data_IF_554627125178
#
_entry.id   IF_554627125178
#
_cell.length_a   1.000
_cell.length_b   1.000
_cell.length_c   1.000
_cell.angle_alpha   90.00
_cell.angle_beta   90.00
_cell.angle_gamma   90.00
#
_symmetry.space_group_name_H-M   'P 1'
#
loop_
_entity.id
_entity.type
_entity.pdbx_description
1 polymer ?
#
# COMPACT_ATOMS: atom_id res chain seq x y z
N UNK A 1 -16.64 -2.33 -5.98
CA UNK A 1 -15.43 -3.71 -6.59
C UNK A 1 -15.78 -4.23 -7.24
N UNK A 2 -17.34 -4.44 -7.18
CA UNK A 2 -17.74 -5.22 -8.32
C UNK A 2 -17.30 -5.11 -10.07
N UNK A 3 -16.67 -4.61 -10.51
CA UNK A 3 -16.03 -3.57 -11.39
C UNK A 3 -14.65 -4.20 -11.73
N UNK A 4 -14.13 -4.56 -10.97
CA UNK A 4 -12.84 -4.68 -11.28
C UNK A 4 -12.81 -6.77 -11.82
N UNK A 5 -13.71 -7.32 -10.49
CA UNK A 5 -13.96 -8.61 -11.24
C UNK A 5 -14.77 -8.45 -13.23
N UNK A 6 -15.14 -7.76 -13.32
CA UNK A 6 -15.88 -7.84 -14.92
C UNK A 6 -15.06 -7.42 -15.78
N UNK A 7 -14.10 -6.71 -15.20
CA UNK A 7 -12.87 -6.18 -16.26
C UNK A 7 -11.82 -7.44 -16.48
N UNK A 8 -11.31 -7.90 -15.25
CA UNK A 8 -10.86 -9.17 -15.15
C UNK A 8 -11.28 -10.66 -16.01
N UNK A 9 -12.74 -10.38 -15.97
CA UNK A 9 -13.60 -11.37 -16.81
C UNK A 9 -13.37 -11.24 -18.27
N UNK A 10 -13.90 -9.83 -18.51
CA UNK A 10 -13.41 -9.76 -20.10
C UNK A 10 -12.09 -9.79 -20.80
N UNK A 11 -10.92 -9.86 -19.64
CA UNK A 11 -9.60 -10.04 -20.13
C UNK A 11 -9.25 -11.42 -20.51
N UNK A 12 -9.89 -12.45 -19.24
CA UNK A 12 -9.58 -13.73 -19.07
C UNK A 12 -10.01 -14.76 -20.03
N UNK A 13 -11.18 -14.03 -20.54
CA UNK A 13 -12.07 -15.24 -21.65
C UNK A 13 -12.05 -16.67 -20.68
N UNK A 14 -12.64 -16.49 -19.70
CA UNK A 14 -13.01 -17.84 -19.20
C UNK A 14 -11.52 -18.49 -18.51
N UNK A 15 -10.30 -18.14 -18.68
CA UNK A 15 -8.92 -18.89 -17.71
C UNK A 15 -9.36 -18.07 -16.47
N UNK A 16 -9.35 -18.95 -15.67
CA UNK A 16 -9.51 -19.15 -14.36
C UNK A 16 -8.04 -18.02 -13.28
N UNK A 17 -6.74 -18.59 -14.13
CA UNK A 17 -5.90 -18.06 -13.32
C UNK A 17 -5.27 -16.96 -14.04
N UNK A 18 -5.55 -16.51 -15.34
CA UNK A 18 -5.64 -15.56 -15.61
C UNK A 18 -6.41 -13.94 -15.02
N UNK A 19 -7.28 -14.68 -15.01
CA UNK A 19 -8.58 -13.84 -13.66
C UNK A 19 -7.45 -13.48 -12.61
N UNK A 20 -7.36 -14.75 -11.77
CA UNK A 20 -6.75 -14.57 -10.21
C UNK A 20 -5.46 -13.50 -10.38
N UNK A 21 -4.36 -13.46 -11.22
CA UNK A 21 -3.53 -13.21 -11.44
C UNK A 21 -3.26 -11.59 -11.95
N UNK A 22 -4.72 -10.90 -12.81
CA UNK A 22 -5.04 -9.63 -12.82
C UNK A 22 -6.01 -9.30 -11.80
N UNK A 23 -6.32 -9.57 -11.01
CA UNK A 23 -6.88 -9.15 -9.51
C UNK A 23 -5.74 -8.72 -8.89
N UNK A 24 -5.09 -9.65 -8.92
CA UNK A 24 -3.29 -9.83 -7.44
C UNK A 24 -2.59 -8.20 -8.25
N UNK A 25 -2.31 -8.25 -9.11
CA UNK A 25 -1.67 -7.68 -10.25
C UNK A 25 -2.76 -6.09 -10.30
N UNK A 26 -3.60 -6.18 -10.29
CA UNK A 26 -4.72 -4.55 -9.98
C UNK A 26 -4.55 -4.25 -8.35
N UNK A 27 -4.51 -4.66 -7.45
CA UNK A 27 -4.54 -4.93 -6.25
C UNK A 27 -3.31 -4.50 -5.81
N UNK A 28 -2.18 -4.95 -5.97
CA UNK A 28 -0.65 -4.78 -6.01
C UNK A 28 -0.68 -3.48 -6.33
N UNK A 29 -0.50 -3.04 -7.83
CA UNK A 29 -0.70 -1.55 -8.22
C UNK A 29 -1.28 -0.47 -7.39
N UNK A 30 -2.26 -0.41 -6.83
CA UNK A 30 -3.25 0.31 -6.13
C UNK A 30 -2.99 0.48 -4.47
N UNK A 31 -2.35 -0.82 -4.11
CA UNK A 31 -1.50 -0.48 -2.91
C UNK A 31 0.16 -0.10 -2.93
N UNK A 32 0.96 -0.02 -4.18
CA UNK A 32 1.92 0.14 -4.03
C UNK A 32 1.52 1.84 -4.36
N UNK A 33 0.39 2.17 -5.01
CA UNK A 33 -0.06 3.94 -5.00
C UNK A 33 0.03 4.53 -3.83
N UNK A 34 -0.85 3.69 -3.17
CA UNK A 34 -1.04 4.24 -1.45
C UNK A 34 -0.35 4.67 -0.71
N UNK A 35 0.88 3.51 -0.69
CA UNK A 35 1.77 3.67 -0.17
C UNK A 35 3.11 4.22 -0.69
N UNK A 36 3.07 4.80 -1.39
CA UNK A 36 4.05 5.99 -2.49
C UNK A 36 3.05 6.90 -1.78
N UNK A 37 1.91 7.62 -1.85
CA UNK A 37 1.44 8.65 -1.82
C UNK A 37 1.58 8.87 -0.05
N UNK A 38 1.40 8.20 0.80
CA UNK A 38 1.58 8.28 1.89
C UNK A 38 2.84 8.10 3.12
N UNK A 39 3.65 7.61 2.46
CA UNK A 39 5.31 7.49 2.37
C UNK A 39 5.78 8.77 2.24
N UNK A 40 5.57 9.30 0.93
CA UNK A 40 5.75 10.68 0.74
C UNK A 40 5.23 12.09 1.34
N UNK A 41 4.42 11.32 2.08
CA UNK A 41 3.28 12.77 2.75
C UNK A 41 4.12 12.24 4.47
N UNK A 42 4.71 11.34 4.58
CA UNK A 42 5.46 10.67 6.06
C UNK A 42 6.56 11.83 5.88
N UNK A 43 7.13 11.28 4.85
CA UNK A 43 8.90 11.72 4.53
C UNK A 43 8.30 13.52 4.83
N UNK A 44 7.77 14.18 3.76
CA UNK A 44 7.79 15.39 3.95
C UNK A 44 7.52 15.97 5.29
N UNK A 45 6.66 15.39 6.10
CA UNK A 45 6.25 16.10 7.42
C UNK A 45 7.63 15.78 8.41
N UNK A 46 8.59 14.67 8.08
CA UNK A 46 9.22 14.29 9.53
C UNK A 46 10.83 15.37 8.83
N UNK A 47 10.64 15.61 7.49
CA UNK A 47 11.74 16.76 6.70
C UNK A 47 11.03 18.38 7.17
N UNK A 48 9.89 18.49 7.63
CA UNK A 48 9.70 19.71 8.28
C UNK A 48 9.56 19.90 9.77
N UNK A 49 9.29 18.56 9.88
CA UNK A 49 9.77 18.56 11.44
C UNK A 49 10.79 18.72 12.21
N UNK A 50 11.99 18.39 11.34
CA UNK A 50 13.24 18.38 11.96
C UNK A 50 14.25 19.59 11.30
N UNK A 51 13.65 20.54 10.35
CA UNK A 51 14.05 21.50 9.57
C UNK A 51 13.15 22.88 10.66
N UNK A 52 12.24 22.49 11.35
CA UNK A 52 11.42 23.63 12.06
C UNK A 52 12.00 23.35 13.66
N UNK A 53 12.12 22.29 14.13
CA UNK A 53 12.78 21.36 15.50
C UNK A 53 14.44 22.45 15.34
N UNK A 54 14.88 21.70 14.48
CA UNK A 54 16.59 22.31 14.46
C UNK A 54 16.41 24.07 14.40
N UNK A 55 16.20 24.50 13.56
CA UNK A 55 16.72 26.49 13.10
C UNK A 55 15.76 26.80 13.83
N UNK A 56 14.21 26.56 14.49
CA UNK A 56 13.30 27.73 15.49
C UNK A 56 13.35 26.67 16.98
N UNK A 57 13.59 25.67 17.57
CA UNK A 57 13.50 25.41 18.49
C UNK A 57 14.69 25.26 19.08
N UNK A 58 15.92 25.03 18.54
CA UNK A 58 17.16 24.80 19.18
C UNK A 58 17.31 23.13 19.64
N UNK A 59 16.20 22.23 19.75
CA UNK A 59 16.81 21.26 20.15
C UNK A 59 17.40 20.31 19.22
N UNK A 60 18.39 20.00 20.18
CA UNK A 60 19.05 18.93 19.63
C UNK A 60 18.60 17.27 19.49
N UNK A 61 17.49 16.92 18.43
CA UNK A 61 17.34 15.94 18.47
C UNK A 61 18.09 14.75 18.00
N UNK A 62 18.68 14.32 19.15
CA UNK A 62 20.09 13.06 19.12
C UNK A 62 19.58 11.69 18.85
N UNK A 63 17.98 11.47 18.21
CA UNK A 63 17.49 10.72 17.94
C UNK A 63 17.20 10.36 16.26
N UNK A 64 17.29 9.25 16.57
CA UNK A 64 17.69 8.37 15.03
C UNK A 64 16.22 8.56 14.41
N UNK A 65 16.33 9.60 13.43
CA UNK A 65 15.17 10.19 12.53
C UNK A 65 14.89 8.85 11.44
N UNK A 66 15.96 7.96 10.66
CA UNK A 66 15.73 6.76 10.51
C UNK A 66 14.87 5.81 11.14
N UNK A 67 15.11 5.68 12.67
CA UNK A 67 14.24 4.87 13.19
C UNK A 67 12.83 5.26 13.45
N UNK A 68 12.95 6.90 13.45
CA UNK A 68 11.19 7.27 13.13
C UNK A 68 10.74 7.01 12.18
N UNK A 69 11.82 7.23 11.22
CA UNK A 69 11.21 6.43 9.23
C UNK A 69 10.68 5.63 9.45
N UNK A 70 11.71 4.47 9.62
CA UNK A 70 11.44 2.90 10.11
C UNK A 70 10.22 2.91 10.36
N UNK A 71 9.91 2.59 11.51
CA UNK A 71 8.66 2.80 12.04
C UNK A 71 7.03 3.02 11.49
N UNK A 72 7.52 4.07 10.89
CA UNK A 72 6.39 4.66 9.94
C UNK A 72 6.43 4.14 9.22
N UNK A 73 7.21 3.73 8.55
CA UNK A 73 7.11 2.73 7.01
C UNK A 73 6.90 1.61 7.23
N UNK A 74 7.09 0.76 8.76
CA UNK A 74 6.73 -0.52 8.90
C UNK A 74 5.12 -0.34 9.65
N UNK A 75 4.78 0.90 10.17
CA UNK A 75 3.38 0.66 10.43
C UNK A 75 2.18 1.11 9.20
N UNK A 76 2.79 1.65 7.89
CA UNK A 76 2.26 1.95 6.64
C UNK A 76 2.27 0.89 5.97
N UNK A 77 3.09 0.00 6.02
CA UNK A 77 3.17 -1.70 5.62
C UNK A 77 2.24 -2.22 6.03
N UNK A 78 1.94 -2.07 7.14
CA UNK A 78 1.33 -3.26 8.16
C UNK A 78 -0.54 -3.14 7.66
N UNK A 79 -0.62 -1.56 7.77
CA UNK A 79 -2.22 -1.19 6.93
C UNK A 79 -2.45 -1.48 5.52
N UNK A 80 -1.44 -1.40 4.30
CA UNK A 80 -1.42 -1.45 3.22
C UNK A 80 -1.50 -2.84 2.67
N UNK A 81 -0.66 -3.79 3.45
CA UNK A 81 -0.70 -5.07 3.05
C UNK A 81 -1.95 -6.18 3.61
N UNK A 82 -2.73 -5.22 5.18
CA UNK A 82 -3.88 -5.93 4.93
C UNK A 82 -5.05 -5.40 4.28
N UNK A 83 -5.15 -3.94 4.06
CA UNK A 83 -5.93 -3.57 2.74
C UNK A 83 -5.90 -4.38 1.27
N UNK A 84 -4.68 -4.83 0.94
CA UNK A 84 -4.23 -5.77 -0.03
C UNK A 84 -4.98 -7.34 0.20
N UNK A 85 -4.25 -7.88 0.91
CA UNK A 85 -5.15 -8.87 1.43
C UNK A 85 -6.37 -8.96 0.96
N UNK A 86 -7.28 -7.99 1.80
CA UNK A 86 -8.90 -7.87 1.70
C UNK A 86 -9.14 -7.80 0.16
N UNK A 87 -8.57 -7.16 -0.34
CA UNK A 87 -8.61 -6.49 -1.75
C UNK A 87 -8.39 -8.10 -2.30
N UNK A 88 -7.75 -8.67 -2.39
CA UNK A 88 -7.52 -10.10 -2.67
C UNK A 88 -8.81 -10.91 -2.24
N UNK A 89 -9.01 -11.22 -0.83
CA UNK A 89 -9.71 -12.21 -0.52
C UNK A 89 -10.96 -11.93 -1.34
N UNK A 90 -11.16 -10.79 -1.53
CA UNK A 90 -12.80 -10.40 -1.35
C UNK A 90 -13.06 -10.67 -3.58
N UNK A 91 -11.49 -10.69 -4.38
CA UNK A 91 -11.71 -10.37 -5.51
C UNK A 91 -11.17 -11.68 -6.09
N UNK A 92 -10.66 -12.56 -5.25
CA UNK A 92 -10.59 -14.10 -5.89
C UNK A 92 -11.67 -14.85 -6.14
N UNK A 93 -11.74 -15.60 -7.33
CA UNK A 93 -12.95 -16.51 -7.29
C UNK A 93 -11.79 -17.62 -6.86
N UNK A 94 -12.34 -18.34 -6.24
CA UNK A 94 -11.75 -20.09 -5.45
C UNK A 94 -12.65 -20.95 -6.99
N UNK A 95 -11.96 -21.30 -7.60
CA UNK A 95 -12.42 -22.67 -8.52
C UNK A 95 -13.18 -23.31 -7.54
N UNK A 96 -14.98 -23.26 -7.40
CA UNK A 96 -15.03 -24.16 -6.93
C UNK A 96 -14.91 -25.44 -7.65
N UNK A 97 -14.38 -26.44 -7.33
CA UNK A 97 -13.99 -27.84 -7.85
C UNK A 97 -15.62 -28.21 -8.05
N UNK A 98 -16.48 -28.46 -8.97
CA UNK A 98 -17.47 -29.39 -8.85
C UNK A 98 -17.33 -30.52 -9.62
#
# INVERSE_FOLDING_TARGET
MKRIGITASHIAKGNLALYNLCVVLISCVFSLFIFAAAGAAIFFALVLIGYVGTELMGLGFKKDWAFIMTVCMMSLTIVVALFNIFAILMNIKLSRKD
#
